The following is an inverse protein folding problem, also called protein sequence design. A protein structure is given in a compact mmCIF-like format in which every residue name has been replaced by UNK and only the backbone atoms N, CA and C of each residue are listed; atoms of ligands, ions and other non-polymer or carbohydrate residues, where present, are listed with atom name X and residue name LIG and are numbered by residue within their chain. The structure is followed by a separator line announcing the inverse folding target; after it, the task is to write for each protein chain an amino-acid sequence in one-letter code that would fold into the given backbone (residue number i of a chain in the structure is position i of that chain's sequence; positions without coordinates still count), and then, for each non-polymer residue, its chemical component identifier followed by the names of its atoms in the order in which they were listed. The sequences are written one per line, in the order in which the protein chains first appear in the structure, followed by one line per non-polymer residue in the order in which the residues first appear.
data_IF_713071126684
#
_entry.id   IF_713071126684
#
_cell.length_a   1.000
_cell.length_b   1.000
_cell.length_c   1.000
_cell.angle_alpha   90.00
_cell.angle_beta   90.00
_cell.angle_gamma   90.00
#
_symmetry.space_group_name_H-M   'P 1'
#
loop_
_entity.id
_entity.type
_entity.pdbx_description
1 polymer ?
#
# COMPACT_ATOMS: atom_id res chain seq x y z
N UNK A 1 11.98 10.72 -20.01
CA UNK A 1 10.76 10.23 -19.70
C UNK A 1 10.16 11.17 -18.03
N UNK A 2 9.28 11.92 -17.75
CA UNK A 2 8.84 12.06 -16.57
C UNK A 2 7.59 11.60 -15.87
N UNK A 3 7.54 10.95 -14.64
CA UNK A 3 6.54 9.97 -14.70
C UNK A 3 6.08 11.00 -13.33
N UNK A 4 4.58 11.12 -13.27
CA UNK A 4 4.02 11.77 -12.06
C UNK A 4 3.16 11.21 -11.78
N UNK A 5 2.78 11.52 -10.00
CA UNK A 5 2.05 10.66 -9.33
C UNK A 5 0.65 11.63 -9.09
N UNK A 6 -0.65 11.28 -9.79
CA UNK A 6 -1.38 12.19 -9.70
C UNK A 6 -2.43 11.62 -7.98
N UNK A 7 -2.59 10.11 -7.94
CA UNK A 7 -3.79 10.17 -6.91
C UNK A 7 -2.87 8.52 -6.40
N UNK A 8 -3.30 8.30 -5.68
CA UNK A 8 -2.75 7.08 -4.64
C UNK A 8 -3.91 6.11 -3.67
N UNK A 9 -4.49 5.27 -4.08
CA UNK A 9 -5.88 5.25 -3.57
C UNK A 9 -5.34 3.48 -2.85
N UNK A 10 -5.11 3.46 -1.22
CA UNK A 10 -5.47 2.25 -0.13
C UNK A 10 -6.69 1.99 -0.03
N UNK A 11 -6.66 0.64 -0.43
CA UNK A 11 -8.14 0.16 0.55
C UNK A 11 -7.76 -1.35 0.78
N UNK A 12 -8.34 -1.71 1.99
CA UNK A 12 -7.58 -2.69 2.84
C UNK A 12 -6.34 -3.24 2.63
N UNK A 13 -5.45 -2.54 3.21
CA UNK A 13 -4.01 -2.04 2.37
C UNK A 13 -3.07 -1.85 4.11
N UNK A 14 -2.42 -3.39 4.39
CA UNK A 14 -1.96 -3.15 5.86
C UNK A 14 -2.49 -2.61 6.72
N UNK A 15 -3.77 -2.74 7.35
CA UNK A 15 -4.67 -2.16 8.33
C UNK A 15 -4.85 -0.76 8.19
N UNK A 16 -5.12 0.03 7.46
CA UNK A 16 -5.76 1.08 6.12
C UNK A 16 -6.89 0.51 5.05
N UNK A 17 -7.96 0.41 5.81
CA UNK A 17 -9.27 0.46 5.34
C UNK A 17 -9.34 1.27 4.49
N UNK A 18 -9.44 2.19 4.47
CA UNK A 18 -9.30 2.99 3.11
C UNK A 18 -9.03 4.70 3.14
N UNK A 19 -8.01 4.85 2.29
CA UNK A 19 -7.14 6.30 2.50
C UNK A 19 -7.04 6.92 0.64
N UNK A 20 -6.80 7.87 0.24
CA UNK A 20 -6.66 8.72 -0.88
C UNK A 20 -5.59 9.51 -0.51
N UNK A 21 -5.22 9.53 -1.28
CA UNK A 21 -3.20 10.89 -1.28
C UNK A 21 -3.31 10.86 -2.63
N UNK A 22 -3.80 12.17 -2.91
CA UNK A 22 -4.28 13.41 -4.07
C UNK A 22 -2.71 13.88 -4.22
N UNK A 23 -2.22 14.27 -4.62
CA UNK A 23 -0.91 14.74 -5.89
C UNK A 23 -0.96 15.79 -6.15
N UNK A 24 -1.77 15.40 -7.73
CA UNK A 24 -1.87 16.33 -9.04
C UNK A 24 -0.37 16.19 -9.27
N UNK A 25 0.48 15.92 -9.48
CA UNK A 25 1.70 15.98 -9.79
C UNK A 25 2.56 16.76 -9.37
N UNK A 26 2.17 16.95 -8.06
CA UNK A 26 2.86 18.32 -7.09
C UNK A 26 3.19 17.13 -6.59
N UNK A 27 4.61 18.22 -5.59
CA UNK A 27 5.28 17.91 -4.17
C UNK A 27 3.64 17.49 -3.04
N UNK A 28 4.17 16.53 -2.15
CA UNK A 28 3.01 16.17 -0.85
C UNK A 28 4.05 15.77 -0.23
N UNK A 29 3.76 16.42 1.23
CA UNK A 29 4.27 16.07 2.68
C UNK A 29 2.95 15.29 3.24
N UNK A 30 3.52 14.32 3.62
CA UNK A 30 2.56 13.10 4.82
C UNK A 30 3.22 12.88 6.05
N UNK A 31 2.15 13.58 7.32
CA UNK A 31 2.62 13.45 8.49
C UNK A 31 1.70 12.57 9.26
N UNK A 32 2.10 12.03 10.50
CA UNK A 32 1.30 11.03 11.02
C UNK A 32 2.19 10.35 12.36
N UNK A 33 1.63 9.67 13.42
CA UNK A 33 2.63 9.39 14.77
C UNK A 33 2.92 8.23 14.01
N UNK A 34 3.90 8.09 15.29
CA UNK A 34 4.38 6.60 14.91
C UNK A 34 3.39 5.38 15.44
N UNK A 35 3.55 4.68 14.34
CA UNK A 35 2.32 3.44 13.61
C UNK A 35 1.14 3.55 13.61
N UNK A 36 1.04 5.08 13.24
CA UNK A 36 -0.33 5.42 12.51
C UNK A 36 -0.38 5.32 11.18
N UNK A 37 0.45 4.33 10.49
CA UNK A 37 0.35 4.20 8.60
C UNK A 37 1.56 4.98 7.88
N UNK A 38 2.33 5.81 8.64
CA UNK A 38 3.46 6.22 7.73
C UNK A 38 4.08 5.31 6.45
N UNK A 39 4.48 3.98 7.33
CA UNK A 39 5.21 3.12 6.84
C UNK A 39 4.23 2.38 5.06
N UNK A 40 3.30 2.17 6.11
CA UNK A 40 2.03 1.30 4.82
C UNK A 40 2.11 2.40 3.70
N UNK A 41 1.87 3.68 3.59
CA UNK A 41 1.54 4.62 2.44
C UNK A 41 2.59 4.77 1.63
N UNK A 42 4.06 4.09 2.60
CA UNK A 42 5.31 4.06 1.32
C UNK A 42 5.71 2.96 0.60
N UNK A 43 5.48 1.71 1.44
CA UNK A 43 5.20 0.23 1.25
C UNK A 43 3.75 -0.01 0.26
N UNK A 44 3.01 1.14 0.09
CA UNK A 44 1.82 0.83 -0.99
C UNK A 44 2.75 1.39 -2.17
N UNK A 45 3.42 2.80 -1.81
CA UNK A 45 4.08 3.48 -2.87
C UNK A 45 5.14 2.31 -4.05
N UNK A 46 5.98 2.19 -3.46
CA UNK A 46 6.96 0.93 -3.65
C UNK A 46 6.62 -0.04 -3.96
N UNK A 47 5.26 -0.72 -3.45
CA UNK A 47 4.91 -2.11 -4.04
C UNK A 47 4.14 -1.60 -5.41
N UNK A 48 3.18 -1.04 -5.91
CA UNK A 48 2.97 -0.67 -6.74
C UNK A 48 4.40 -0.32 -8.68
N UNK A 49 5.24 0.52 -7.94
CA UNK A 49 6.20 0.60 -8.71
C UNK A 49 7.20 -0.29 -8.94
N UNK A 50 7.70 -0.82 -8.16
CA UNK A 50 8.90 -1.85 -7.85
C UNK A 50 8.28 -3.18 -7.04
N UNK A 51 7.37 -3.67 -6.98
CA UNK A 51 6.92 -5.12 -6.28
C UNK A 51 7.95 -5.25 -5.14
N UNK A 52 8.03 -4.01 -4.36
CA UNK A 52 9.02 -4.09 -2.39
C UNK A 52 8.32 -3.37 -2.02
N UNK A 53 8.68 -3.77 -0.34
CA UNK A 53 8.29 -2.87 0.78
C UNK A 53 9.79 -1.49 1.14
N UNK A 54 9.27 -1.34 2.31
CA UNK A 54 10.17 -0.18 3.13
C UNK A 54 11.38 -1.07 3.43
N UNK A 55 11.64 -2.06 3.49
CA UNK A 55 12.57 -3.09 3.77
C UNK A 55 13.60 -3.26 2.65
N UNK A 56 13.09 -3.25 1.43
CA UNK A 56 13.22 -4.05 0.49
C UNK A 56 13.33 -5.22 0.04
N UNK A 57 12.20 -5.43 0.81
CA UNK A 57 11.46 -7.02 0.65
C UNK A 57 10.68 -7.26 -0.43
N UNK A 58 10.34 -8.33 -1.14
CA UNK A 58 9.60 -8.77 -2.09
C UNK A 58 8.38 -9.67 -1.98
N UNK A 59 8.85 -10.27 -0.96
CA UNK A 59 7.90 -11.31 0.17
C UNK A 59 6.43 -10.44 0.39
N UNK A 60 6.34 -9.83 0.10
CA UNK A 60 5.10 -8.48 0.35
C UNK A 60 4.09 -9.39 -0.04
N UNK A 61 2.85 -9.98 0.26
CA UNK A 61 1.34 -10.46 0.39
C UNK A 61 0.78 -9.75 0.65
N UNK A 62 0.10 -8.94 -0.24
CA UNK A 62 -1.46 -8.05 -0.56
C UNK A 62 -2.47 -8.88 -0.43
N UNK A 63 -2.34 -10.18 -0.88
CA UNK A 63 -3.48 -10.82 -0.47
C UNK A 63 -3.91 -10.29 1.04
N UNK A 64 -5.55 -10.50 1.04
CA UNK A 64 -5.94 -10.18 2.51
C UNK A 64 -5.67 -11.43 3.36
N UNK A 65 -5.45 -11.46 4.34
CA UNK A 65 -5.04 -12.20 5.47
C UNK A 65 -6.31 -12.25 6.66
N UNK A 66 -7.13 -13.58 6.71
CA UNK A 66 -7.14 -13.09 8.11
C UNK A 66 -6.59 -12.68 9.40
N UNK A 67 -7.57 -12.52 10.59
CA UNK A 67 -7.18 -12.08 12.09
C UNK A 67 -6.09 -13.05 12.46
N UNK A 68 -6.13 -14.44 11.87
CA UNK A 68 -4.75 -15.32 12.60
C UNK A 68 -3.39 -15.13 11.60
N UNK A 69 -3.62 -14.19 10.48
CA UNK A 69 -2.61 -14.58 9.67
C UNK A 69 -2.40 -15.15 8.44
N UNK A 70 -3.19 -16.28 8.21
CA UNK A 70 -3.84 -17.12 6.75
C UNK A 70 -3.93 -16.13 5.76
N UNK A 71 -3.34 -16.08 4.82
CA UNK A 71 -3.94 -15.84 3.01
C UNK A 71 -5.05 -16.18 3.14
N UNK A 72 -6.03 -15.47 2.46
CA UNK A 72 -7.31 -16.43 2.47
C UNK A 72 -6.84 -16.62 0.64
N UNK A 73 -6.80 -18.50 0.91
CA UNK A 73 -6.43 -19.03 -0.30
C UNK A 73 -7.95 -19.24 -1.23
N UNK A 74 -8.14 -18.90 -2.32
CA UNK A 74 -9.02 -18.91 -3.28
C UNK A 74 -10.69 -18.08 -3.52
N UNK A 75 -10.75 -17.53 -3.63
CA UNK A 75 -12.43 -17.30 -4.47
C UNK A 75 -12.19 -17.77 -5.93
N UNK A 76 -12.66 -18.79 -5.76
CA UNK A 76 -13.00 -19.54 -7.28
C UNK A 76 -14.30 -19.65 -7.79
N UNK A 77 -14.66 -18.57 -8.52
CA UNK A 77 -15.88 -18.13 -9.58
C UNK A 77 -16.03 -19.44 -10.44
N UNK A 78 -17.53 -20.17 -9.79
CA UNK A 78 -17.89 -21.28 -10.58
C UNK A 78 -17.91 -20.23 -12.02
#
# INVERSE_FOLDING_TARGET
MNIKLNWLHLKNFKGIKDFKLVANGKNVSVFADNGKGKTTLMDAFLWLLFNKDSNDSTNFTVKPQSEDGRTFITYRPK
#
